data_IF_869650241012
#
_entry.id   IF_869650241012
#
_cell.length_a   1.000
_cell.length_b   1.000
_cell.length_c   1.000
_cell.angle_alpha   90.00
_cell.angle_beta   90.00
_cell.angle_gamma   90.00
#
_symmetry.space_group_name_H-M   'P 1'
#
loop_
_entity.id
_entity.type
_entity.pdbx_description
1 polymer ?
#
# COMPACT_ATOMS: atom_id res chain seq x y z
N UNK A 1 0.07 8.88 5.08
CA UNK A 1 1.64 10.00 4.24
C UNK A 1 0.22 11.29 4.39
N UNK A 2 0.98 12.83 4.59
CA UNK A 2 0.30 13.94 4.47
C UNK A 2 0.07 14.08 6.08
N UNK A 3 -0.02 15.95 6.58
CA UNK A 3 -0.41 16.04 7.69
C UNK A 3 -1.73 16.05 8.56
N UNK A 4 -1.92 15.58 9.50
CA UNK A 4 -2.94 16.14 10.03
C UNK A 4 -3.40 17.23 10.71
N UNK A 5 -2.72 17.99 10.90
CA UNK A 5 -2.45 19.18 11.95
C UNK A 5 -3.73 20.22 11.30
N UNK A 6 -3.59 20.97 10.33
CA UNK A 6 -4.59 22.03 9.68
C UNK A 6 -5.89 20.89 9.73
N UNK A 7 -6.41 19.71 9.34
CA UNK A 7 -7.80 19.44 9.65
C UNK A 7 -8.12 19.27 10.75
N UNK A 8 -7.60 18.49 11.59
CA UNK A 8 -7.81 19.06 13.01
C UNK A 8 -7.78 20.20 13.78
N UNK A 9 -7.11 21.23 13.44
CA UNK A 9 -7.49 22.74 13.95
C UNK A 9 -8.18 23.57 12.97
N UNK A 10 -9.01 22.55 12.06
CA UNK A 10 -9.93 23.14 11.49
C UNK A 10 -11.50 22.71 12.26
N UNK A 11 -11.28 21.25 12.85
CA UNK A 11 -12.44 20.44 13.38
C UNK A 11 -12.52 21.19 15.02
N UNK A 12 -11.50 21.38 15.77
CA UNK A 12 -11.38 21.94 16.91
C UNK A 12 -11.69 23.51 17.28
N UNK A 13 -11.85 23.81 15.97
CA UNK A 13 -12.82 25.62 16.23
C UNK A 13 -14.15 25.32 15.77
N UNK A 14 -14.32 24.35 15.29
CA UNK A 14 -15.58 24.57 14.48
C UNK A 14 -15.97 23.17 14.26
N UNK A 15 -16.45 22.22 15.50
CA UNK A 15 -16.78 20.59 15.93
C UNK A 15 -18.58 21.14 15.22
N UNK A 16 -18.06 19.96 13.72
CA UNK A 16 -19.23 19.46 13.34
C UNK A 16 -20.15 17.87 13.40
N UNK A 17 -20.76 17.69 14.01
CA UNK A 17 -21.19 16.37 13.84
C UNK A 17 -21.32 15.61 12.72
N UNK A 18 -21.31 16.18 11.56
CA UNK A 18 -21.05 15.90 10.09
C UNK A 18 -20.07 16.20 9.85
N UNK A 19 -18.70 15.94 9.77
CA UNK A 19 -17.34 16.16 9.52
C UNK A 19 -16.83 15.13 8.08
N UNK A 20 -16.60 15.96 7.35
CA UNK A 20 -16.14 14.71 5.72
C UNK A 20 -14.52 15.44 5.87
N UNK A 21 -13.69 14.38 6.03
CA UNK A 21 -12.31 14.78 5.77
C UNK A 21 -11.83 15.73 4.47
N UNK A 22 -11.28 17.07 4.47
CA UNK A 22 -11.23 17.73 2.97
C UNK A 22 -9.90 17.24 2.24
N UNK A 23 -10.33 16.71 0.86
CA UNK A 23 -9.08 16.18 -0.12
C UNK A 23 -8.56 17.35 -0.37
N UNK A 24 -7.33 17.04 -0.56
CA UNK A 24 -6.29 18.21 -1.21
C UNK A 24 -4.63 17.85 -0.75
N UNK A 25 -3.84 19.10 -1.79
CA UNK A 25 -2.35 18.81 -1.66
C UNK A 25 -2.06 18.70 0.19
N UNK A 26 -1.39 17.90 0.56
CA UNK A 26 -0.96 17.45 1.93
C UNK A 26 -1.58 17.13 2.85
N UNK A 27 -3.50 16.65 2.50
CA UNK A 27 -3.94 16.33 3.65
C UNK A 27 -3.98 14.69 3.97
N UNK A 28 -4.32 14.07 4.64
CA UNK A 28 -3.64 12.73 5.45
C UNK A 28 -4.58 11.45 4.56
N UNK A 29 -3.74 10.76 3.93
CA UNK A 29 -4.32 9.34 3.36
C UNK A 29 -3.47 8.42 3.76
N UNK A 30 -4.21 7.18 3.88
CA UNK A 30 -3.48 6.03 3.88
C UNK A 30 -2.25 5.85 3.26
N UNK A 31 -0.80 5.45 3.74
CA UNK A 31 0.48 4.95 2.88
C UNK A 31 0.39 3.72 2.65
N UNK A 32 -0.44 2.95 2.36
CA UNK A 32 -0.43 1.77 2.63
C UNK A 32 0.71 0.82 1.55
N UNK A 33 1.39 1.30 0.48
CA UNK A 33 2.29 0.95 -0.18
C UNK A 33 3.78 0.97 0.31
N UNK A 34 3.89 2.14 1.19
CA UNK A 34 5.09 2.63 2.47
C UNK A 34 4.87 1.22 3.35
N UNK A 35 3.63 1.23 3.51
CA UNK A 35 3.58 0.54 5.00
C UNK A 35 4.06 -1.11 4.62
N UNK A 36 3.23 -1.67 3.38
CA UNK A 36 3.77 -2.96 2.65
C UNK A 36 5.30 -2.97 2.69
N UNK A 37 6.00 -2.15 1.84
CA UNK A 37 7.49 -1.98 1.45
C UNK A 37 8.10 -2.12 2.77
N UNK A 38 7.80 -0.98 3.74
CA UNK A 38 8.88 -0.65 4.62
C UNK A 38 8.78 -1.54 5.83
N UNK A 39 7.56 -2.25 6.02
CA UNK A 39 7.25 -2.68 7.44
C UNK A 39 6.90 -4.33 7.07
N UNK A 40 5.50 -4.48 6.33
CA UNK A 40 4.99 -5.88 6.45
C UNK A 40 6.03 -6.86 5.07
N UNK A 41 6.30 -6.80 4.44
CA UNK A 41 7.47 -7.39 3.86
C UNK A 41 8.69 -7.69 4.10
N UNK A 42 9.62 -6.48 5.13
CA UNK A 42 10.88 -6.77 5.43
C UNK A 42 10.16 -7.64 6.74
N UNK A 43 9.52 -7.49 7.44
CA UNK A 43 8.99 -8.52 8.91
C UNK A 43 8.66 -9.88 8.41
N UNK A 44 8.48 -10.13 7.35
CA UNK A 44 7.85 -11.50 6.57
C UNK A 44 9.09 -12.36 6.08
N UNK A 45 9.76 -11.49 5.60
CA UNK A 45 11.20 -12.04 5.28
C UNK A 45 12.21 -12.45 6.24
N UNK A 46 11.98 -11.12 7.25
CA UNK A 46 13.02 -11.87 8.11
C UNK A 46 12.75 -12.46 9.24
N UNK A 47 11.32 -12.57 9.78
CA UNK A 47 10.76 -13.86 10.65
C UNK A 47 10.11 -14.63 10.05
N UNK A 48 9.36 -14.48 8.88
CA UNK A 48 8.09 -15.90 8.04
C UNK A 48 9.37 -16.56 7.62
N UNK A 49 10.60 -16.16 7.21
CA UNK A 49 11.99 -17.05 6.76
C UNK A 49 12.33 -18.27 8.05
N UNK A 50 12.36 -17.57 9.53
CA UNK A 50 13.03 -18.51 10.58
C UNK A 50 11.97 -19.11 11.10
N UNK A 51 10.67 -18.98 10.64
CA UNK A 51 8.79 -20.02 11.23
C UNK A 51 9.05 -20.94 10.05
N UNK A 52 9.12 -20.50 8.58
CA UNK A 52 9.36 -21.60 7.57
C UNK A 52 10.33 -22.67 7.93
N UNK A 53 11.49 -22.15 8.36
CA UNK A 53 12.69 -23.43 8.53
C UNK A 53 12.26 -24.31 9.93
N UNK A 54 11.75 -23.95 10.62
CA UNK A 54 11.49 -24.24 11.84
C UNK A 54 9.66 -24.99 11.33
N UNK A 55 9.12 -25.36 10.71
CA UNK A 55 7.98 -26.23 9.96
C UNK A 55 6.71 -25.20 10.76
N UNK A 56 6.85 -23.95 11.21
CA UNK A 56 5.95 -23.50 11.78
C UNK A 56 4.56 -22.44 11.27
N UNK A 57 3.16 -22.89 11.41
CA UNK A 57 2.54 -22.14 10.76
C UNK A 57 2.53 -19.86 11.52
N UNK A 58 2.16 -19.36 10.46
CA UNK A 58 1.77 -17.91 11.35
C UNK A 58 0.76 -17.24 11.23
N UNK A 59 0.55 -16.31 11.73
CA UNK A 59 -0.79 -15.57 11.53
C UNK A 59 -0.22 -13.90 11.14
N UNK A 60 -0.56 -13.74 10.12
CA UNK A 60 -1.00 -11.73 9.85
C UNK A 60 -1.84 -11.36 9.71
N UNK A 61 -2.20 -10.72 11.07
CA UNK A 61 -3.51 -9.40 11.14
C UNK A 61 -3.16 -8.23 10.47
N UNK A 62 -4.15 -8.15 9.93
CA UNK A 62 -4.35 -6.96 8.98
C UNK A 62 -5.79 -5.67 8.83
N UNK A 63 -5.80 -4.70 8.35
CA UNK A 63 -6.65 -3.94 7.74
C UNK A 63 -7.01 -4.80 6.31
N UNK A 64 -8.35 -5.25 6.48
CA UNK A 64 -8.51 -5.02 4.85
C UNK A 64 -7.97 -4.27 4.00
N UNK A 65 -8.36 -3.22 4.20
CA UNK A 65 -7.85 -2.01 3.23
C UNK A 65 -6.79 -2.07 2.90
N UNK A 66 -6.04 -2.64 3.85
CA UNK A 66 -4.33 -2.46 3.76
C UNK A 66 -4.08 -3.75 2.99
N UNK A 67 -4.45 -4.70 3.21
CA UNK A 67 -4.84 -5.79 2.17
C UNK A 67 -5.04 -6.12 0.86
N UNK A 68 -6.27 -5.45 0.60
CA UNK A 68 -6.67 -5.10 -0.91
C UNK A 68 -5.66 -4.05 -1.59
N UNK A 69 -4.67 -3.51 -1.18
CA UNK A 69 -3.71 -2.81 -1.92
C UNK A 69 -2.29 -3.64 -2.49
N UNK A 70 -2.27 -5.01 -1.92
CA UNK A 70 -1.12 -6.00 -2.03
C UNK A 70 -1.26 -6.22 -3.30
N UNK A 71 -0.65 -6.99 -4.11
CA UNK A 71 -0.87 -7.89 -5.33
C UNK A 71 -1.22 -9.00 -5.06
N UNK A 72 -2.79 -9.67 -5.64
CA UNK A 72 -2.89 -10.61 -5.48
C UNK A 72 -2.07 -11.95 -5.37
N UNK A 73 -2.50 -12.60 -4.04
CA UNK A 73 -1.39 -13.40 -3.08
C UNK A 73 -2.16 -14.54 -3.40
N UNK A 74 -1.48 -15.57 -4.48
CA UNK A 74 -1.78 -17.04 -4.41
C UNK A 74 -2.17 -17.69 -3.33
N UNK A 75 -3.71 -18.10 -3.18
CA UNK A 75 -4.18 -18.72 -2.49
C UNK A 75 -4.10 -20.55 -2.49
N UNK A 76 -3.97 -20.62 -1.05
CA UNK A 76 -4.23 -22.74 -0.80
C UNK A 76 -5.37 -22.29 0.27
N UNK A 77 -5.26 -23.88 0.59
CA UNK A 77 -6.45 -24.34 1.29
C UNK A 77 -5.89 -24.72 2.77
N UNK A 78 -6.42 -24.39 3.80
CA UNK A 78 -6.03 -23.91 5.08
C UNK A 78 -4.74 -25.08 5.59
N UNK A 79 -5.14 -26.49 5.10
CA UNK A 79 -4.33 -27.51 5.50
C UNK A 79 -2.94 -27.26 5.15
N UNK A 80 -2.42 -27.09 3.80
CA UNK A 80 -1.54 -26.71 3.14
C UNK A 80 -1.18 -25.70 3.36
N UNK A 81 -1.75 -24.56 4.06
CA UNK A 81 -1.01 -23.17 4.15
C UNK A 81 0.15 -22.88 5.45
N UNK A 82 0.92 -21.93 4.90
CA UNK A 82 2.14 -21.52 5.91
C UNK A 82 1.73 -20.40 6.91
N UNK A 83 0.89 -19.48 5.99
CA UNK A 83 0.16 -18.32 6.41
C UNK A 83 -1.13 -18.05 6.52
N UNK A 84 -1.77 -17.71 7.55
CA UNK A 84 -3.01 -17.30 7.77
C UNK A 84 -3.39 -16.05 7.77
N UNK A 85 -3.60 -15.09 6.37
CA UNK A 85 -3.76 -13.41 7.16
C UNK A 85 -5.29 -13.37 7.11
N UNK A 86 -5.71 -12.86 8.90
CA UNK A 86 -7.14 -12.43 9.29
C UNK A 86 -7.00 -10.75 9.04
N UNK A 87 -7.86 -11.05 8.23
CA UNK A 87 -8.36 -9.51 7.57
C UNK A 87 -9.76 -9.05 8.49
N UNK A 88 -9.19 -7.72 9.25
CA UNK A 88 -10.12 -6.97 10.29
C UNK A 88 -10.83 -5.69 9.18
N UNK A 89 -11.79 -5.29 9.52
CA UNK A 89 -12.53 -4.10 9.40
C UNK A 89 -13.18 -3.56 10.41
N UNK A 90 -13.46 -2.19 10.51
CA UNK A 90 -14.25 -1.40 11.76
C UNK A 90 -15.53 -1.12 10.96
N UNK A 91 -16.61 -2.41 11.57
CA UNK A 91 -17.94 -2.67 11.92
C UNK A 91 -18.82 -1.78 12.46
N UNK A 92 -19.46 -0.84 12.04
CA UNK A 92 -20.58 0.31 12.79
C UNK A 92 -21.50 -0.71 13.75
N UNK A 93 -21.50 -1.20 14.69
CA UNK A 93 -22.73 -1.61 15.77
C UNK A 93 -23.75 -0.58 15.74
N UNK A 94 -24.81 -1.02 15.25
CA UNK A 94 -26.29 -0.11 15.19
C UNK A 94 -26.80 0.15 16.82
N UNK A 95 -26.66 -0.69 17.16
CA UNK A 95 -27.15 -0.93 18.82
C UNK A 95 -26.06 0.18 19.85
N UNK A 96 -24.76 -0.15 19.39
CA UNK A 96 -23.71 0.61 20.50
C UNK A 96 -23.72 2.08 19.83
N UNK A 97 -23.55 2.35 18.85
CA UNK A 97 -23.17 3.19 17.97
C UNK A 97 -21.70 3.53 17.50
N UNK A 98 -20.73 2.38 18.07
CA UNK A 98 -19.21 2.27 17.95
C UNK A 98 -18.69 1.04 16.83
N UNK A 99 -17.61 1.56 16.53
CA UNK A 99 -17.25 0.89 15.46
C UNK A 99 -16.29 -0.29 16.02
N UNK A 100 -16.41 -1.78 15.79
CA UNK A 100 -16.29 -2.81 16.10
C UNK A 100 -14.86 -3.57 15.32
N UNK A 101 -14.24 -3.62 15.89
CA UNK A 101 -12.99 -4.58 15.09
C UNK A 101 -13.39 -6.15 14.63
N UNK A 102 -13.36 -6.07 13.68
CA UNK A 102 -14.15 -7.38 13.31
C UNK A 102 -13.25 -8.26 12.15
N UNK A 103 -13.38 -9.63 12.83
CA UNK A 103 -12.56 -10.96 11.39
C UNK A 103 -13.69 -10.61 10.63
N UNK A 104 -13.48 -10.33 9.33
CA UNK A 104 -14.27 -10.22 8.04
C UNK A 104 -13.69 -11.29 7.35
N UNK A 105 -12.61 -11.44 7.08
CA UNK A 105 -11.59 -12.51 6.01
C UNK A 105 -10.71 -13.38 6.68
N UNK A 106 -10.68 -14.68 6.06
CA UNK A 106 -9.40 -15.29 6.31
C UNK A 106 -8.70 -15.53 4.91
N UNK A 107 -7.01 -15.70 4.69
CA UNK A 107 -6.75 -15.84 3.51
C UNK A 107 -5.72 -16.63 3.76
N UNK A 108 -5.64 -17.95 3.39
CA UNK A 108 -4.36 -18.82 3.27
C UNK A 108 -3.35 -18.95 2.52
N UNK A 109 -2.28 -18.36 2.71
CA UNK A 109 -1.10 -18.89 1.35
C UNK A 109 -0.09 -19.78 1.82
N UNK A 110 0.58 -20.60 1.04
CA UNK A 110 1.97 -20.75 1.42
C UNK A 110 3.56 -19.60 1.76
N UNK A 111 4.12 -19.73 2.41
CA UNK A 111 4.96 -18.91 2.71
C UNK A 111 5.71 -18.23 1.37
N UNK A 112 6.53 -19.09 0.46
CA UNK A 112 7.20 -18.86 -0.59
C UNK A 112 6.54 -18.36 -1.99
N UNK A 113 5.54 -18.82 -2.11
CA UNK A 113 4.28 -18.42 -3.32
C UNK A 113 3.72 -17.05 -2.74
N UNK A 114 3.77 -16.52 -1.68
CA UNK A 114 3.14 -14.92 -0.91
C UNK A 114 4.38 -14.35 -1.36
N UNK A 115 5.41 -14.34 -0.09
CA UNK A 115 6.78 -13.65 -0.44
C UNK A 115 7.00 -13.34 -1.72
N UNK A 116 7.46 -14.29 -2.90
CA UNK A 116 7.63 -14.12 -4.17
C UNK A 116 6.91 -12.80 -5.04
N UNK A 117 4.96 -13.76 -4.48
CA UNK A 117 4.22 -12.44 -4.93
C UNK A 117 5.01 -10.84 -4.99
N UNK A 118 4.73 -10.80 -3.48
CA UNK A 118 4.93 -9.28 -2.90
C UNK A 118 6.34 -8.65 -2.96
N UNK A 119 7.34 -9.33 -3.72
CA UNK A 119 8.83 -8.85 -3.46
C UNK A 119 8.67 -8.41 -5.29
N UNK A 120 8.31 -9.35 -6.32
CA UNK A 120 8.29 -9.45 -7.68
C UNK A 120 7.57 -7.91 -8.09
N UNK A 121 8.07 -7.24 -8.18
CA UNK A 121 7.20 -5.61 -8.89
C UNK A 121 6.65 -6.06 -10.65
N UNK A 122 5.42 -6.08 -10.88
CA UNK A 122 5.15 -6.15 -11.90
C UNK A 122 5.41 -5.15 -12.96
N UNK A 123 5.95 -4.66 -14.10
CA UNK A 123 6.50 -3.79 -15.45
C UNK A 123 5.11 -3.01 -15.52
N UNK A 124 5.03 -2.06 -15.19
CA UNK A 124 3.90 -0.80 -15.51
C UNK A 124 4.41 -0.63 -17.36
N UNK A 125 3.43 -0.12 -17.95
CA UNK A 125 3.71 0.06 -19.64
C UNK A 125 4.75 1.41 -19.52
N UNK A 126 5.89 0.77 -20.34
CA UNK A 126 6.89 1.39 -20.89
C UNK A 126 6.84 2.82 -20.93
N UNK A 127 5.49 2.65 -22.06
CA UNK A 127 5.20 4.29 -23.10
C UNK A 127 4.61 5.42 -21.47
N UNK A 128 3.97 4.55 -20.66
CA UNK A 128 3.60 5.34 -19.69
C UNK A 128 5.13 6.10 -18.62
N UNK A 129 6.02 5.30 -18.42
CA UNK A 129 7.41 5.80 -18.17
C UNK A 129 7.76 6.60 -18.99
N UNK A 130 7.56 6.86 -20.55
CA UNK A 130 8.60 7.51 -20.97
C UNK A 130 7.66 8.89 -21.09
N UNK A 131 6.75 8.93 -21.28
CA UNK A 131 5.72 9.89 -21.21
C UNK A 131 5.88 10.84 -19.83
N UNK A 132 6.29 10.03 -18.27
CA UNK A 132 6.10 10.73 -17.18
C UNK A 132 7.51 11.22 -17.53
N UNK A 133 8.54 10.83 -18.08
CA UNK A 133 10.05 11.37 -17.60
C UNK A 133 9.74 12.48 -18.93
N UNK A 134 9.17 12.36 -19.72
CA UNK A 134 9.33 13.56 -21.02
C UNK A 134 8.22 14.85 -20.34
N UNK A 135 7.39 14.24 -20.06
CA UNK A 135 6.98 15.80 -18.93
C UNK A 135 7.80 16.36 -17.75
N UNK A 136 8.13 15.59 -17.26
CA UNK A 136 9.23 16.09 -16.22
C UNK A 136 10.45 16.55 -16.95
N UNK A 137 11.33 16.31 -17.98
CA UNK A 137 12.02 16.80 -18.47
C UNK A 137 11.24 18.18 -19.36
N UNK A 138 10.65 18.13 -19.69
CA UNK A 138 9.64 19.32 -20.12
C UNK A 138 9.19 20.78 -19.34
N UNK A 139 8.96 20.16 -18.27
CA UNK A 139 8.56 20.82 -16.89
C UNK A 139 9.58 21.66 -16.33
N UNK A 140 10.79 21.42 -16.87
CA UNK A 140 12.44 21.62 -16.12
C UNK A 140 12.99 22.48 -17.38
N UNK A 141 12.81 22.40 -18.55
CA UNK A 141 13.11 22.99 -19.86
C UNK A 141 12.33 24.14 -19.89
N UNK A 142 11.29 24.39 -19.74
CA UNK A 142 10.19 25.74 -19.96
C UNK A 142 10.81 26.39 -18.31
N UNK A 143 12.20 27.62 -18.33
CA UNK A 143 12.64 27.90 -17.67
C UNK A 143 14.20 28.41 -17.75
N UNK A 144 14.51 27.23 -18.99
CA UNK A 144 15.96 26.90 -18.66
C UNK A 144 16.31 26.19 -20.25
N UNK A 145 16.49 26.86 -21.26
CA UNK A 145 16.91 25.65 -22.78
C UNK A 145 18.13 25.34 -22.24
N UNK A 146 18.30 23.71 -22.20
CA UNK A 146 19.31 22.99 -21.99
C UNK A 146 20.40 22.78 -23.16
N UNK A 147 21.77 23.21 -23.07
CA UNK A 147 22.28 22.98 -23.93
C UNK A 147 23.39 21.25 -24.28
N UNK A 148 21.68 19.99 -23.96
CA UNK A 148 22.37 19.12 -23.66
C UNK A 148 21.22 18.08 -24.69
N UNK A 149 21.81 17.43 -25.22
CA UNK A 149 20.53 16.85 -26.54
C UNK A 149 19.42 16.02 -25.58
N UNK A 150 18.61 15.95 -26.76
CA UNK A 150 17.08 15.34 -25.59
C UNK A 150 17.11 13.69 -25.77
N UNK A 151 16.62 13.04 -25.01
CA UNK A 151 15.94 11.56 -24.10
C UNK A 151 15.84 11.12 -25.81
N UNK A 152 15.10 11.48 -26.60
CA UNK A 152 14.92 11.34 -28.06
C UNK A 152 16.08 11.01 -29.13
N UNK A 153 16.74 12.01 -28.44
CA UNK A 153 18.17 11.82 -29.47
C UNK A 153 18.94 10.34 -29.41
N UNK A 154 18.60 10.08 -27.89
CA UNK A 154 19.52 8.83 -27.24
C UNK A 154 18.86 7.20 -27.71
N UNK A 155 17.17 7.69 -27.69
CA UNK A 155 16.41 6.51 -27.81
C UNK A 155 17.22 6.35 -29.11
N UNK A 156 17.03 6.87 -30.49
CA UNK A 156 17.09 7.16 -31.81
C UNK A 156 18.78 6.62 -32.40
N UNK A 157 19.29 6.39 -31.08
CA UNK A 157 20.66 5.80 -31.70
C UNK A 157 21.09 4.51 -31.67
#
# INVERSE_FOLDING_TARGET
>A
SGNLRNPFDIYINNPVIKFNWPTGYNYPKPDYLSSSRKRLIPQMLYKGGIFQTWKKKQTVALQKAFFDTLPDLPTVKKEKADIAWFLYDLVLDSSTKQYNLILVKTVYTEFESALLRVTTPEPGDISDFINTLQSRLDDRLEGNAPDAPSLTDIISS
#
